data_IF_260883791928
#
_entry.id   IF_260883791928
#
_cell.length_a   1.000
_cell.length_b   1.000
_cell.length_c   1.000
_cell.angle_alpha   90.00
_cell.angle_beta   90.00
_cell.angle_gamma   90.00
#
_symmetry.space_group_name_H-M   'P 1'
#
loop_
_entity.id
_entity.type
_entity.pdbx_description
1 polymer ?
#
# COMPACT_ATOMS: atom_id res chain seq x y z
N UNK A 1 -16.67 -7.91 -5.75
CA UNK A 1 -15.49 -7.77 -4.88
C UNK A 1 -14.00 -8.18 -5.19
N UNK A 2 -14.10 -9.23 -5.23
CA UNK A 2 -12.27 -9.65 -5.61
C UNK A 2 -11.58 -9.48 -6.57
N UNK A 3 -12.24 -8.91 -8.00
CA UNK A 3 -11.84 -8.09 -8.93
C UNK A 3 -10.97 -6.57 -8.15
N UNK A 4 -11.80 -5.84 -7.66
CA UNK A 4 -11.81 -4.50 -7.39
C UNK A 4 -11.01 -4.45 -5.85
N UNK A 5 -11.02 -5.38 -5.63
CA UNK A 5 -9.72 -5.96 -4.15
C UNK A 5 -8.82 -5.92 -4.59
N UNK A 6 -8.35 -7.10 -5.78
CA UNK A 6 -7.20 -6.81 -6.72
C UNK A 6 -6.75 -5.61 -7.24
N UNK A 7 -7.16 -5.10 -7.90
CA UNK A 7 -7.13 -3.81 -8.14
C UNK A 7 -6.59 -2.39 -7.42
N UNK A 8 -7.47 -2.53 -6.13
CA UNK A 8 -6.83 -1.31 -5.64
C UNK A 8 -5.80 -1.96 -4.75
N UNK A 9 -5.03 -3.60 -4.76
CA UNK A 9 -4.29 -4.10 -4.28
C UNK A 9 -3.13 -3.60 -5.09
N UNK A 10 -3.17 -3.82 -6.30
CA UNK A 10 -2.02 -3.35 -7.36
C UNK A 10 -1.78 -2.35 -7.23
N UNK A 11 -2.84 -1.17 -7.17
CA UNK A 11 -2.23 0.33 -7.06
C UNK A 11 -1.69 0.69 -5.96
N UNK A 12 -1.78 -0.11 -4.55
CA UNK A 12 -1.38 0.09 -3.04
C UNK A 12 -0.11 -0.76 -3.61
N UNK A 13 0.77 -1.39 -4.15
CA UNK A 13 1.38 -1.85 -4.54
C UNK A 13 2.56 -1.05 -5.04
N UNK A 14 2.07 -0.94 -6.30
CA UNK A 14 2.58 -0.01 -7.18
C UNK A 14 3.20 1.46 -6.61
N UNK A 15 2.52 1.74 -5.83
CA UNK A 15 3.48 3.13 -5.17
C UNK A 15 4.31 2.48 -3.82
N UNK A 16 3.61 1.60 -3.33
CA UNK A 16 4.97 0.69 -2.22
C UNK A 16 6.06 0.49 -2.85
N UNK A 17 6.44 -0.25 -3.97
CA UNK A 17 7.18 -0.28 -5.03
C UNK A 17 8.31 0.37 -5.58
N UNK A 18 7.19 1.97 -5.57
CA UNK A 18 7.79 2.83 -5.93
C UNK A 18 9.15 3.33 -5.86
N UNK A 19 10.10 3.59 -7.33
CA UNK A 19 11.30 4.10 -7.37
C UNK A 19 11.58 5.88 -7.91
N UNK A 20 11.89 6.41 -7.68
CA UNK A 20 11.28 7.84 -8.14
C UNK A 20 13.10 8.63 -7.53
N UNK A 21 13.43 10.05 -8.50
CA UNK A 21 14.46 10.76 -8.00
C UNK A 21 13.98 11.43 -7.08
N UNK A 22 14.69 12.21 -6.17
CA UNK A 22 14.67 13.22 -5.33
C UNK A 22 13.68 14.99 -6.11
N UNK A 23 13.21 15.09 -5.69
CA UNK A 23 12.33 16.32 -6.17
C UNK A 23 11.06 15.98 -6.78
N UNK A 24 10.62 14.54 -6.76
CA UNK A 24 9.42 13.73 -7.07
C UNK A 24 8.14 14.05 -6.20
N UNK A 25 7.04 14.55 -6.74
CA UNK A 25 5.66 15.04 -6.22
C UNK A 25 4.65 14.00 -5.96
N UNK A 26 4.10 13.92 -4.83
CA UNK A 26 2.88 12.82 -4.88
C UNK A 26 2.00 12.59 -5.86
N UNK A 27 1.97 13.53 -6.72
CA UNK A 27 1.15 13.96 -8.34
C UNK A 27 0.98 12.12 -8.91
N UNK A 28 2.61 11.83 -9.41
CA UNK A 28 3.16 10.87 -10.02
C UNK A 28 2.68 9.22 -9.44
N UNK A 29 2.79 9.64 -7.79
CA UNK A 29 2.47 8.14 -7.11
C UNK A 29 1.40 8.09 -6.98
N UNK A 30 0.06 9.13 -7.16
CA UNK A 30 -1.64 9.19 -7.18
C UNK A 30 -1.69 8.44 -8.49
N UNK A 31 -0.80 8.82 -9.45
CA UNK A 31 -1.21 8.36 -10.94
C UNK A 31 -1.20 6.91 -11.15
N UNK A 32 0.29 6.10 -10.24
CA UNK A 32 0.30 5.27 -9.95
C UNK A 32 -1.10 4.16 -9.15
N UNK A 33 -1.47 4.49 -7.96
CA UNK A 33 -2.83 4.16 -7.27
C UNK A 33 -3.69 3.79 -8.38
N UNK A 34 -4.13 5.04 -9.09
CA UNK A 34 -5.27 5.05 -10.14
C UNK A 34 -5.07 3.81 -10.91
N UNK A 35 -4.27 3.69 -11.59
CA UNK A 35 -3.95 3.04 -12.69
C UNK A 35 -4.78 1.72 -13.13
N UNK A 36 -4.75 0.80 -12.13
CA UNK A 36 -5.84 -0.20 -12.39
C UNK A 36 -7.47 0.08 -12.01
N UNK A 37 -7.49 1.05 -11.42
CA UNK A 37 -9.06 1.36 -12.12
C UNK A 37 -9.45 2.02 -12.83
N UNK A 38 -8.60 3.13 -13.22
CA UNK A 38 -8.92 3.70 -14.48
C UNK A 38 -8.90 3.06 -15.76
N UNK A 39 -8.22 1.85 -15.78
CA UNK A 39 -8.36 0.53 -16.91
C UNK A 39 -9.74 0.32 -17.04
N UNK A 40 -10.54 0.38 -15.88
CA UNK A 40 -11.97 -0.21 -16.22
C UNK A 40 -13.18 1.34 -16.16
N UNK A 41 -12.27 2.37 -16.27
CA UNK A 41 -13.33 3.97 -15.75
C UNK A 41 -13.83 3.72 -14.55
N UNK A 42 -13.24 2.91 -13.62
CA UNK A 42 -13.44 3.65 -12.41
C UNK A 42 -12.29 4.37 -11.50
N UNK A 43 -12.31 4.94 -10.11
CA UNK A 43 -11.80 5.75 -9.34
C UNK A 43 -12.19 6.18 -8.07
N UNK A 44 -11.07 6.95 -7.59
CA UNK A 44 -11.61 6.77 -5.96
C UNK A 44 -11.72 8.77 -5.88
N UNK A 45 -12.52 9.38 -5.13
CA UNK A 45 -12.39 10.28 -5.09
C UNK A 45 -11.63 11.37 -3.72
N UNK A 46 -11.46 10.88 -2.89
CA UNK A 46 -9.93 11.03 -1.89
C UNK A 46 -8.35 10.88 -2.58
N UNK A 47 -7.49 11.77 -1.87
CA UNK A 47 -6.27 11.67 -2.05
C UNK A 47 -5.73 10.10 -1.71
N UNK A 48 -4.94 9.29 -2.88
CA UNK A 48 -3.82 8.12 -2.24
C UNK A 48 -3.30 8.12 -0.84
N UNK A 49 -2.73 9.27 -0.18
CA UNK A 49 -2.49 9.54 1.14
C UNK A 49 -1.74 11.15 1.16
N UNK A 50 -1.96 10.77 2.63
CA UNK A 50 -1.53 12.15 3.48
C UNK A 50 -0.38 12.07 4.41
N UNK A 51 0.04 13.12 5.11
CA UNK A 51 1.41 12.78 5.89
C UNK A 51 0.32 12.75 7.67
N UNK A 52 1.76 12.04 8.18
CA UNK A 52 1.04 11.71 9.45
C UNK A 52 1.99 12.39 10.53
N UNK A 53 1.56 12.78 11.36
CA UNK A 53 2.21 13.69 12.27
C UNK A 53 2.39 13.26 13.45
N UNK A 54 3.89 13.58 13.76
CA UNK A 54 4.54 12.98 15.24
C UNK A 54 3.58 12.90 16.30
N UNK A 55 2.66 13.73 16.83
CA UNK A 55 2.03 13.87 17.83
C UNK A 55 0.59 13.32 17.35
N UNK A 56 0.37 12.81 17.02
CA UNK A 56 -1.16 11.43 16.76
C UNK A 56 -1.77 12.21 16.09
N UNK A 57 -1.32 13.38 15.31
CA UNK A 57 -2.26 14.43 14.13
C UNK A 57 -2.44 12.78 12.95
N UNK A 58 -3.51 12.83 12.94
CA UNK A 58 -3.37 11.32 11.42
C UNK A 58 -3.11 12.15 10.44
N UNK A 59 -3.85 13.51 10.15
CA UNK A 59 -3.86 13.99 8.86
C UNK A 59 -2.63 15.40 9.36
N UNK A 60 -1.63 15.26 8.49
CA UNK A 60 -0.56 16.42 8.48
C UNK A 60 0.11 16.63 7.21
N UNK A 61 0.71 17.90 6.86
CA UNK A 61 1.01 18.43 5.59
C UNK A 61 1.98 19.38 6.02
N UNK A 62 3.44 18.92 5.60
CA UNK A 62 3.65 17.68 4.21
C UNK A 62 3.86 16.57 4.78
N UNK A 63 4.30 15.29 3.82
CA UNK A 63 3.75 15.27 2.65
C UNK A 63 2.07 14.62 2.30
N UNK A 64 1.68 14.60 0.86
CA UNK A 64 0.77 14.17 0.42
C UNK A 64 0.93 13.00 -1.06
N UNK A 65 -0.17 12.19 -1.27
CA UNK A 65 -0.04 11.53 -2.78
C UNK A 65 -1.52 11.91 -3.14
N UNK A 66 -1.54 12.72 -4.14
CA UNK A 66 -2.72 13.45 -4.32
C UNK A 66 -2.57 13.88 -5.87
N UNK A 67 -3.59 14.04 -6.21
CA UNK A 67 -3.56 15.06 -7.72
C UNK A 67 -3.10 16.24 -7.59
N UNK A 68 -3.19 16.79 -6.55
CA UNK A 68 -2.99 18.12 -6.15
C UNK A 68 -1.91 18.42 -5.26
N UNK A 69 -0.90 17.48 -4.85
CA UNK A 69 0.41 17.30 -4.18
C UNK A 69 1.38 18.24 -4.84
N UNK A 70 1.88 19.22 -3.98
CA UNK A 70 3.00 20.51 -4.44
C UNK A 70 4.24 20.39 -4.17
N UNK A 71 4.67 19.61 -2.69
CA UNK A 71 5.40 19.68 -2.37
C UNK A 71 6.16 18.44 -2.36
N UNK A 72 7.34 18.33 -3.09
CA UNK A 72 8.56 16.91 -3.15
C UNK A 72 9.14 16.33 -2.07
N UNK A 73 8.71 14.78 -2.44
CA UNK A 73 9.28 13.92 -1.22
C UNK A 73 11.15 14.06 -0.68
N UNK A 74 10.95 14.02 0.33
CA UNK A 74 12.24 13.62 1.31
C UNK A 74 12.56 12.60 2.13
N UNK A 75 13.74 12.24 2.27
CA UNK A 75 13.96 11.13 3.25
C UNK A 75 13.26 11.34 4.55
N UNK A 76 12.89 10.63 5.52
CA UNK A 76 11.95 10.48 6.51
C UNK A 76 10.72 10.26 6.46
N UNK A 77 10.04 11.08 5.68
CA UNK A 77 8.90 11.70 4.93
C UNK A 77 8.07 9.95 5.47
N UNK A 78 6.82 10.33 6.30
CA UNK A 78 6.07 9.53 6.52
C UNK A 78 4.37 9.60 5.93
N UNK A 79 4.37 8.84 5.03
CA UNK A 79 2.74 9.18 4.41
C UNK A 79 1.82 7.86 4.01
N UNK A 80 0.51 7.68 4.18
CA UNK A 80 -0.31 6.81 4.03
C UNK A 80 -0.45 6.52 2.53
N UNK A 81 -0.65 5.06 2.17
CA UNK A 81 -1.36 4.66 0.82
C UNK A 81 -1.95 4.12 1.14
N UNK A 82 -3.60 4.59 1.11
CA UNK A 82 -4.30 4.23 0.97
C UNK A 82 -5.15 4.12 -0.44
N UNK A 83 -5.12 3.93 -1.46
CA UNK A 83 -6.19 3.81 -3.07
C UNK A 83 -7.16 2.98 -2.24
N UNK A 84 -8.35 3.23 -3.12
CA UNK A 84 -10.04 2.60 -2.58
C UNK A 84 -10.79 2.49 -3.67
N UNK A 85 -11.95 1.43 -4.09
CA UNK A 85 -13.13 1.72 -4.53
C UNK A 85 -14.23 1.66 -3.51
N UNK A 86 -15.28 2.60 -3.94
CA UNK A 86 -16.51 2.64 -3.22
C UNK A 86 -17.74 2.55 -4.22
N UNK A 87 -18.58 1.67 -4.16
CA UNK A 87 -19.52 1.32 -4.69
C UNK A 87 -21.16 1.44 -4.18
N UNK A 88 -21.72 2.49 -4.51
CA UNK A 88 -22.46 3.01 -3.98
C UNK A 88 -23.57 2.31 -3.44
N UNK A 89 -24.41 2.54 -2.00
CA UNK A 89 -24.87 1.13 -1.62
C UNK A 89 -24.61 -0.14 -1.46
N UNK A 90 -23.70 -0.33 -1.74
CA UNK A 90 -23.05 -1.93 -1.44
C UNK A 90 -22.04 -1.97 -0.98
N UNK A 91 -20.76 -1.23 -1.18
CA UNK A 91 -19.40 -2.15 -0.47
C UNK A 91 -18.32 -0.81 -0.69
N UNK A 92 -17.11 -0.80 -0.04
CA UNK A 92 -16.27 -0.06 -0.18
C UNK A 92 -14.89 -0.95 0.26
N UNK A 93 -14.13 -0.78 -0.49
CA UNK A 93 -12.61 -1.29 -0.19
C UNK A 93 -11.82 -0.75 -0.03
N UNK A 94 -10.65 -0.35 0.91
CA UNK A 94 -9.78 0.57 1.33
C UNK A 94 -8.80 -0.39 1.32
N UNK A 95 -7.16 -0.47 1.00
CA UNK A 95 -6.07 -1.12 1.45
C UNK A 95 -4.73 -0.14 1.84
N UNK A 96 -4.72 0.30 2.97
CA UNK A 96 -3.95 1.37 3.68
C UNK A 96 -3.07 0.80 4.46
N UNK A 97 -1.61 1.30 4.41
CA UNK A 97 -0.24 1.13 5.17
C UNK A 97 -0.04 2.59 5.05
N UNK A 98 0.73 2.66 6.18
CA UNK A 98 1.76 3.88 6.24
C UNK A 98 3.16 3.32 5.72
N UNK A 99 3.93 4.07 4.77
CA UNK A 99 5.00 4.18 4.12
C UNK A 99 5.62 5.05 4.68
N UNK A 100 7.37 5.38 4.54
CA UNK A 100 8.29 5.86 5.17
C UNK A 100 9.30 6.38 3.97
N UNK A 101 9.58 7.07 3.17
CA UNK A 101 10.63 7.55 1.95
C UNK A 101 12.08 7.27 2.54
N UNK A 102 12.60 6.48 1.51
CA UNK A 102 14.24 5.99 2.06
C UNK A 102 15.12 6.91 0.75
N UNK A 103 16.48 7.22 0.92
CA UNK A 103 16.76 7.22 0.20
C UNK A 103 18.02 5.94 -0.01
N UNK A 104 18.21 5.37 -1.20
CA UNK A 104 19.13 4.74 -1.62
C UNK A 104 19.54 4.51 -3.12
N UNK A 105 21.27 4.84 -3.52
CA UNK A 105 21.59 5.04 -4.40
C UNK A 105 21.19 6.25 -5.23
N UNK A 106 20.84 7.42 -4.64
CA UNK A 106 20.27 9.27 -5.60
C UNK A 106 18.78 8.42 -5.47
N UNK A 107 17.91 7.40 -4.93
CA UNK A 107 16.76 7.21 -5.49
C UNK A 107 15.75 7.32 -4.39
N UNK A 108 14.73 8.14 -4.10
CA UNK A 108 13.75 7.81 -2.93
C UNK A 108 12.81 6.58 -3.09
N UNK A 109 12.58 5.89 -2.42
CA UNK A 109 12.00 4.52 -2.48
C UNK A 109 11.02 4.06 -1.15
N UNK A 110 10.06 3.49 -0.86
CA UNK A 110 9.11 3.57 0.47
C UNK A 110 9.45 2.26 0.87
N UNK A 111 9.94 2.90 2.64
CA UNK A 111 9.55 0.98 3.11
C UNK A 111 8.12 1.05 3.96
N UNK A 112 7.58 -0.03 3.78
CA UNK A 112 6.21 0.15 4.37
C UNK A 112 6.74 -0.29 6.37
N UNK A 113 5.84 0.24 7.02
CA UNK A 113 5.79 0.22 8.23
C UNK A 113 4.90 -0.26 8.51
N UNK A 114 3.28 -0.52 8.32
CA UNK A 114 2.39 -0.94 8.78
C UNK A 114 2.38 -2.43 8.87
N UNK A 115 2.09 -3.38 9.71
CA UNK A 115 2.28 -5.08 9.78
C UNK A 115 0.56 -5.31 9.61
N UNK A 116 0.72 -5.82 8.81
CA UNK A 116 -0.86 -6.51 8.59
C UNK A 116 -0.98 -7.33 7.48
N UNK A 117 -1.53 -8.78 7.47
CA UNK A 117 -1.18 -9.39 6.28
C UNK A 117 -2.67 -8.80 5.20
N UNK A 118 -2.67 -8.71 4.18
CA UNK A 118 -3.94 -8.79 2.85
C UNK A 118 -4.53 -9.79 3.32
N UNK A 119 -5.96 -9.41 3.00
CA UNK A 119 -7.42 -10.66 2.70
C UNK A 119 -6.81 -11.31 2.01
N UNK A 120 -6.42 -12.69 1.53
CA UNK A 120 -5.88 -13.65 0.86
C UNK A 120 -6.96 -13.72 -0.09
N UNK A 121 -8.61 -14.24 0.45
CA UNK A 121 -9.23 -14.80 -0.08
C UNK A 121 -9.84 -13.80 -1.27
N UNK A 122 -9.62 -12.50 -0.62
CA UNK A 122 -10.07 -11.79 -1.82
C UNK A 122 -9.10 -11.31 -2.75
N UNK A 123 -8.12 -12.02 -3.15
CA UNK A 123 -6.36 -11.63 -4.20
C UNK A 123 -7.02 -12.85 -5.44
N UNK A 124 -7.50 -11.83 -6.63
CA UNK A 124 -7.54 -13.17 -7.80
C UNK A 124 -6.01 -12.78 -8.41
N UNK A 125 -4.97 -13.76 -8.18
CA UNK A 125 -3.82 -14.54 -8.28
C UNK A 125 -3.62 -14.33 -9.62
N UNK A 126 -4.56 -14.69 -10.37
CA UNK A 126 -4.22 -14.52 -11.98
C UNK A 126 -4.13 -12.61 -12.47
N UNK A 127 -4.58 -12.26 -12.12
CA UNK A 127 -4.08 -10.83 -12.43
C UNK A 127 -3.01 -10.11 -12.04
N UNK A 128 -2.33 -10.85 -11.12
CA UNK A 128 -0.70 -10.35 -10.83
C UNK A 128 0.35 -10.82 -11.15
N UNK A 129 1.26 -9.98 -11.67
CA UNK A 129 2.62 -10.37 -12.34
C UNK A 129 3.68 -10.96 -11.36
N UNK A 130 4.45 -11.81 -11.69
CA UNK A 130 5.04 -12.37 -10.67
C UNK A 130 5.29 -11.31 -9.91
N UNK A 131 6.22 -9.94 -10.10
CA UNK A 131 6.71 -8.93 -9.14
C UNK A 131 5.52 -8.20 -8.22
N UNK A 132 4.79 -8.51 -8.48
CA UNK A 132 3.59 -7.91 -7.75
C UNK A 132 3.41 -9.63 -6.44
N UNK A 133 3.50 -10.82 -6.88
CA UNK A 133 2.97 -11.72 -5.92
C UNK A 133 4.64 -11.98 -5.27
N UNK A 134 5.33 -11.73 -5.53
CA UNK A 134 7.05 -11.61 -4.66
C UNK A 134 7.03 -10.41 -3.73
N UNK A 135 6.62 -9.62 -3.90
CA UNK A 135 6.51 -8.61 -3.17
C UNK A 135 5.60 -8.68 -2.18
N UNK A 136 4.08 -9.31 -2.49
CA UNK A 136 3.46 -9.65 -1.03
C UNK A 136 3.44 -10.66 -0.03
N UNK A 137 4.45 -11.61 -0.81
CA UNK A 137 4.80 -12.76 -0.12
C UNK A 137 6.34 -12.30 0.52
N UNK A 138 6.77 -11.27 0.21
CA UNK A 138 8.17 -10.88 0.72
C UNK A 138 7.10 -10.06 2.02
N UNK A 139 6.28 -9.21 2.04
CA UNK A 139 5.58 -8.28 2.80
C UNK A 139 5.09 -9.50 3.66
N UNK A 140 4.54 -10.36 3.45
CA UNK A 140 4.00 -11.13 4.30
C UNK A 140 4.54 -12.20 5.27
N UNK A 141 5.93 -12.01 4.43
CA UNK A 141 7.19 -12.97 5.20
C UNK A 141 7.60 -12.03 6.45
N UNK A 142 7.93 -10.15 5.97
CA UNK A 142 8.25 -9.19 6.76
C UNK A 142 7.15 -9.36 8.24
N UNK A 143 6.05 -9.02 7.92
CA UNK A 143 5.09 -9.43 8.81
C UNK A 143 4.60 -10.47 9.74
N UNK A 144 4.45 -11.88 9.42
CA UNK A 144 5.40 -13.18 10.22
C UNK A 144 6.47 -12.87 10.92
N UNK A 145 7.56 -12.21 10.42
CA UNK A 145 8.92 -12.65 10.73
C UNK A 145 8.83 -11.13 12.36
N UNK A 146 8.19 -10.07 12.18
CA UNK A 146 8.19 -9.29 13.40
C UNK A 146 6.98 -9.64 14.53
N UNK A 147 5.82 -10.45 13.70
CA UNK A 147 4.65 -10.04 14.78
C UNK A 147 4.51 -11.29 15.78
N UNK A 148 5.25 -12.38 15.40
CA UNK A 148 5.19 -13.90 15.57
C UNK A 148 5.05 -13.74 17.20
N UNK A 149 6.21 -13.41 17.50
CA UNK A 149 7.09 -13.45 18.68
C UNK A 149 6.35 -12.40 20.14
N UNK A 150 5.29 -11.96 19.33
CA UNK A 150 4.46 -11.31 20.31
C UNK A 150 2.73 -12.14 20.69
N UNK A 151 2.66 -13.63 19.92
CA UNK A 151 1.14 -13.59 19.53
C UNK A 151 1.00 -14.58 20.29
N UNK A 152 0.56 -15.48 21.22
CA UNK A 152 -0.27 -16.48 21.56
C UNK A 152 -0.39 -17.63 20.50
N UNK A 153 -0.75 -18.88 21.04
CA UNK A 153 -0.71 -20.41 20.05
C UNK A 153 -1.41 -20.17 18.86
N UNK A 154 -2.95 -19.49 19.44
CA UNK A 154 -3.50 -19.38 18.14
C UNK A 154 -3.78 -18.24 17.22
N UNK A 155 -3.58 -16.72 17.57
CA UNK A 155 -2.90 -15.89 17.06
C UNK A 155 -1.67 -16.46 15.87
N UNK A 156 -0.76 -17.44 16.64
CA UNK A 156 0.43 -17.88 15.35
C UNK A 156 -0.09 -18.68 14.42
N UNK A 157 -0.71 -19.64 14.75
CA UNK A 157 -1.51 -20.42 13.79
C UNK A 157 -2.52 -19.94 13.12
N UNK A 158 -3.41 -18.44 13.06
CA UNK A 158 -3.83 -17.78 11.91
C UNK A 158 -2.46 -16.57 11.81
N UNK A 159 -1.55 -16.09 12.06
CA UNK A 159 -0.86 -15.22 11.10
C UNK A 159 -0.59 -16.27 10.04
N UNK A 160 0.73 -17.26 10.53
CA UNK A 160 0.91 -18.12 9.56
C UNK A 160 -0.01 -18.67 8.61
N UNK A 161 -0.86 -19.38 8.32
CA UNK A 161 -2.31 -19.24 7.53
C UNK A 161 -2.39 -18.10 6.71
N UNK A 162 -2.66 -16.71 7.10
CA UNK A 162 -2.71 -15.15 6.52
C UNK A 162 -1.02 -14.98 5.89
N UNK A 163 0.27 -15.40 5.66
CA UNK A 163 1.02 -15.11 5.54
C UNK A 163 1.65 -15.56 4.72
N UNK A 164 1.31 -16.83 4.65
CA UNK A 164 1.82 -17.98 4.01
C UNK A 164 1.80 -17.79 2.02
N UNK A 165 2.93 -18.32 1.65
CA UNK A 165 2.50 -17.87 -0.14
C UNK A 165 1.67 -17.51 -0.73
N UNK A 166 1.03 -16.77 -1.84
CA UNK A 166 0.78 -16.90 -2.78
C UNK A 166 0.21 -18.18 -4.04
N UNK A 167 1.81 -18.78 -4.03
CA UNK A 167 1.82 -19.72 -5.01
C UNK A 167 3.06 -20.35 -4.38
N UNK A 168 2.26 -21.88 -4.31
CA UNK A 168 3.65 -23.08 -3.51
C UNK A 168 4.42 -23.01 -4.52
#
# INVERSE_FOLDING_TARGET
QIDMYTRVLKGHIAVARSKFKYGEKGKKLDNLARKYLKEINCNFEHGTGHGVGCFLNVHESPPSISQFSRISFEEGMVVSNEPGFYKKNDYGIRIESLIMSKISKGYLHFKTLTMAPFERDLINKKMLNKKEIEWIDKYHSDVKSNLLRFMNEQEKKWLINQTSPLIN
#
